data_IF_800945486987
#
_entry.id   IF_800945486987
#
_cell.length_a   1.000
_cell.length_b   1.000
_cell.length_c   1.000
_cell.angle_alpha   90.00
_cell.angle_beta   90.00
_cell.angle_gamma   90.00
#
_symmetry.space_group_name_H-M   'P 1'
#
loop_
_entity.id
_entity.type
_entity.pdbx_description
1 polymer ?
#
# COMPACT_ATOMS: atom_id res chain seq x y z
N UNK A 1 -1.22 8.88 20.85
CA UNK A 1 -1.21 8.08 21.18
C UNK A 1 -1.71 6.77 20.02
N UNK A 2 -2.74 7.10 19.60
CA UNK A 2 -3.75 5.87 18.78
C UNK A 2 -2.80 5.97 17.47
N UNK A 3 -2.54 6.75 16.87
CA UNK A 3 -2.10 6.74 15.32
C UNK A 3 -0.63 5.88 15.46
N UNK A 4 -0.13 6.85 16.12
CA UNK A 4 1.70 5.85 16.53
C UNK A 4 1.35 4.48 16.51
N UNK A 5 0.27 3.98 17.66
CA UNK A 5 0.58 2.69 17.56
C UNK A 5 -0.03 1.87 16.32
N UNK A 6 -1.50 2.32 15.35
CA UNK A 6 -1.72 2.34 14.28
C UNK A 6 -1.36 1.47 13.14
N UNK A 7 0.08 3.08 12.90
CA UNK A 7 0.98 3.00 11.87
C UNK A 7 2.00 1.88 11.91
N UNK A 8 2.25 1.42 13.81
CA UNK A 8 3.64 0.79 13.92
C UNK A 8 3.16 -0.57 13.70
N UNK A 9 1.72 -0.75 14.18
CA UNK A 9 1.13 -2.33 14.01
C UNK A 9 0.99 -2.75 12.40
N UNK A 10 0.95 -1.75 11.17
CA UNK A 10 1.00 -2.11 9.82
C UNK A 10 2.20 -2.31 9.63
N UNK A 11 3.26 -1.46 10.16
CA UNK A 11 4.88 -1.96 9.64
C UNK A 11 5.66 -2.75 9.95
N UNK A 12 4.83 -3.63 11.21
CA UNK A 12 5.51 -4.42 12.03
C UNK A 12 4.76 -5.37 11.07
N UNK A 13 3.39 -5.89 11.04
CA UNK A 13 2.57 -6.67 10.14
C UNK A 13 3.37 -7.09 8.46
N UNK A 14 3.27 -5.74 8.13
CA UNK A 14 3.86 -5.99 6.66
C UNK A 14 5.59 -6.58 6.59
N UNK A 15 6.58 -6.66 7.74
CA UNK A 15 7.37 -7.27 7.66
C UNK A 15 7.74 -8.48 8.33
N UNK A 16 6.24 -9.00 8.80
CA UNK A 16 5.89 -10.55 9.49
C UNK A 16 5.32 -11.02 7.76
N UNK A 17 5.14 -10.41 7.08
CA UNK A 17 4.13 -10.81 5.71
C UNK A 17 4.81 -11.25 4.95
N UNK A 18 5.95 -10.17 5.11
CA UNK A 18 7.24 -10.13 3.84
C UNK A 18 8.02 -11.67 4.35
N UNK A 19 8.05 -11.83 5.29
CA UNK A 19 8.97 -13.53 5.57
C UNK A 19 7.98 -14.53 5.13
N UNK A 20 6.51 -14.35 5.61
CA UNK A 20 5.26 -14.90 5.15
C UNK A 20 5.48 -15.41 3.56
N UNK A 21 5.67 -14.25 2.85
CA UNK A 21 5.61 -14.62 1.51
C UNK A 21 6.49 -16.03 0.81
N UNK A 22 7.41 -16.34 1.82
CA UNK A 22 8.42 -17.52 0.99
C UNK A 22 7.69 -18.76 1.13
N UNK A 23 7.11 -18.82 2.43
CA UNK A 23 5.78 -19.73 2.89
C UNK A 23 5.14 -20.41 2.00
N UNK A 24 4.30 -18.91 1.88
CA UNK A 24 3.06 -18.71 0.57
C UNK A 24 3.12 -19.74 -0.84
N UNK A 25 4.63 -19.08 -1.19
CA UNK A 25 5.01 -19.12 -2.23
C UNK A 25 5.91 -20.97 -2.46
N UNK A 26 6.00 -21.55 -1.43
CA UNK A 26 6.38 -22.88 -1.54
C UNK A 26 5.35 -23.55 -0.88
N UNK A 27 3.90 -23.19 -0.48
CA UNK A 27 3.09 -23.96 -0.46
C UNK A 27 2.24 -24.24 -2.34
N UNK A 28 2.39 -23.03 -2.79
CA UNK A 28 1.94 -22.74 -4.50
C UNK A 28 3.04 -23.70 -5.23
N UNK A 29 4.07 -23.61 -5.19
CA UNK A 29 4.92 -24.66 -5.97
C UNK A 29 4.46 -26.25 -5.62
N UNK A 30 4.36 -26.43 -4.31
CA UNK A 30 3.63 -27.97 -3.98
C UNK A 30 2.30 -28.49 -4.73
N UNK A 31 1.44 -26.97 -4.69
CA UNK A 31 0.06 -27.66 -5.09
C UNK A 31 -0.08 -27.28 -6.65
N UNK A 32 1.31 -26.69 -7.31
CA UNK A 32 0.94 -26.50 -8.70
C UNK A 32 1.92 -28.37 -9.23
N UNK A 33 2.60 -29.07 -8.12
CA UNK A 33 3.19 -29.72 -8.77
C UNK A 33 2.14 -30.85 -8.51
N UNK A 34 1.20 -31.31 -7.98
CA UNK A 34 0.17 -31.96 -7.73
C UNK A 34 -0.83 -32.22 -8.54
N UNK A 35 -1.00 -33.63 -8.85
CA UNK A 35 -2.01 -33.58 -10.14
C UNK A 35 -3.49 -32.91 -9.86
N UNK A 36 -3.52 -31.55 -10.13
CA UNK A 36 -4.93 -31.22 -9.50
C UNK A 36 -5.67 -30.80 -10.82
N UNK A 37 -6.90 -30.23 -10.64
CA UNK A 37 -7.59 -29.59 -12.29
C UNK A 37 -6.96 -28.38 -12.06
N UNK A 38 -6.95 -27.42 -10.77
CA UNK A 38 -6.28 -26.24 -10.56
C UNK A 38 -4.55 -26.07 -10.56
N UNK A 39 -4.37 -26.15 -11.35
CA UNK A 39 -2.46 -25.34 -11.57
C UNK A 39 -2.34 -23.96 -11.30
N UNK A 40 -3.38 -23.19 -11.60
CA UNK A 40 -3.25 -21.82 -11.48
C UNK A 40 -3.45 -21.47 -10.14
N UNK A 41 -2.62 -21.25 -9.65
CA UNK A 41 -2.45 -20.17 -8.15
C UNK A 41 -2.32 -19.02 -8.45
N UNK A 42 -1.97 -18.27 -9.57
CA UNK A 42 -1.78 -16.64 -9.82
C UNK A 42 -2.64 -15.73 -8.97
N UNK A 43 -3.99 -16.35 -8.08
CA UNK A 43 -4.79 -15.67 -7.42
C UNK A 43 -3.99 -15.57 -6.18
N UNK A 44 -2.96 -16.31 -5.14
CA UNK A 44 -2.35 -16.63 -4.45
C UNK A 44 -1.15 -15.27 -4.26
N UNK A 45 -0.53 -15.57 -5.00
CA UNK A 45 0.81 -13.85 -5.38
C UNK A 45 -0.18 -13.00 -5.72
N UNK A 46 -1.21 -12.71 -6.66
CA UNK A 46 -1.24 -11.28 -6.70
C UNK A 46 -2.19 -10.95 -5.05
N UNK A 47 -2.89 -11.42 -4.93
CA UNK A 47 -3.39 -11.96 -3.41
C UNK A 47 -2.31 -10.88 -2.66
N UNK A 48 -1.40 -11.99 -2.74
CA UNK A 48 -0.10 -11.39 -1.35
C UNK A 48 0.24 -9.98 -2.34
N UNK A 49 0.43 -9.96 -3.05
CA UNK A 49 0.71 -8.50 -4.23
C UNK A 49 -0.34 -7.24 -3.35
N UNK A 50 -1.70 -7.57 -3.20
CA UNK A 50 -2.60 -6.96 -2.83
C UNK A 50 -2.56 -6.39 -1.19
N UNK A 51 -2.07 -7.66 -0.39
CA UNK A 51 -1.93 -7.30 0.76
C UNK A 51 -1.08 -6.08 1.00
N UNK A 52 0.13 -6.64 0.72
CA UNK A 52 1.79 -5.75 0.66
C UNK A 52 0.98 -4.38 0.61
N UNK A 53 0.70 -4.05 -0.35
CA UNK A 53 0.13 -2.35 -1.15
C UNK A 53 -0.77 -2.16 -0.01
N UNK A 54 -1.63 -2.63 0.35
CA UNK A 54 -2.73 -2.57 1.37
C UNK A 54 -2.09 -1.84 2.92
N UNK A 55 -1.79 -2.95 2.90
CA UNK A 55 -0.41 -2.59 4.77
C UNK A 55 0.08 -1.08 4.28
N UNK A 56 0.80 -0.84 2.89
CA UNK A 56 1.72 0.24 3.54
C UNK A 56 0.61 1.37 3.47
N UNK A 57 -0.53 1.09 2.39
CA UNK A 57 -1.63 2.25 2.34
C UNK A 57 -2.00 2.53 3.72
N UNK A 58 -2.35 1.45 4.67
CA UNK A 58 -2.45 1.46 5.78
C UNK A 58 -1.61 2.37 6.45
N UNK A 59 -0.35 1.69 6.69
CA UNK A 59 0.20 2.34 7.38
C UNK A 59 0.61 3.82 7.06
N UNK A 60 0.64 4.89 6.24
CA UNK A 60 0.96 5.84 5.99
C UNK A 60 -0.35 6.47 6.30
N UNK A 61 -1.74 5.65 6.06
CA UNK A 61 -2.72 6.53 5.96
C UNK A 61 -3.09 7.02 8.00
N UNK A 62 -2.10 6.28 8.84
CA UNK A 62 -2.10 6.88 10.15
C UNK A 62 -1.31 8.41 10.20
N UNK A 63 0.14 8.43 10.02
CA UNK A 63 0.52 9.48 10.11
C UNK A 63 -0.15 10.87 9.01
N UNK A 64 -1.02 10.58 7.91
CA UNK A 64 -1.38 11.53 7.63
C UNK A 64 -2.78 12.40 8.32
N UNK A 65 -3.13 11.43 8.50
CA UNK A 65 -4.29 11.72 9.83
C UNK A 65 -3.84 13.01 10.77
N UNK A 66 -3.03 12.06 11.62
CA UNK A 66 -2.30 12.87 12.30
C UNK A 66 -1.74 14.08 12.11
N UNK A 67 -1.32 14.44 11.18
CA UNK A 67 -0.72 15.63 10.75
C UNK A 67 -1.58 16.55 10.04
N UNK A 68 -2.64 16.06 9.04
CA UNK A 68 -4.03 16.40 8.28
C UNK A 68 -4.79 16.78 9.19
N UNK A 69 -5.14 16.57 10.25
CA UNK A 69 -6.41 16.54 11.17
C UNK A 69 -6.00 17.11 12.90
N UNK A 70 -4.51 16.76 12.83
CA UNK A 70 -4.09 17.46 13.81
C UNK A 70 -4.18 18.45 14.59
N UNK A 71 -3.58 19.40 15.43
CA UNK A 71 -3.24 20.81 15.44
C UNK A 71 -2.33 22.12 15.40
N UNK A 72 -1.28 20.45 14.60
CA UNK A 72 -0.09 21.35 14.05
C UNK A 72 0.08 22.28 13.04
N UNK A 73 0.09 21.28 12.04
CA UNK A 73 0.56 22.15 10.38
C UNK A 73 -0.41 22.60 10.03
N UNK A 74 -1.53 21.92 10.12
CA UNK A 74 -2.85 22.48 8.89
C UNK A 74 -4.21 23.10 9.78
N UNK A 75 -4.22 23.69 11.27
CA UNK A 75 -5.00 24.40 12.10
C UNK A 75 -5.43 25.31 11.28
N UNK A 76 -5.42 26.15 10.61
CA UNK A 76 -5.82 27.17 9.89
C UNK A 76 -6.46 27.16 8.65
N UNK A 77 -6.27 26.18 8.07
CA UNK A 77 -7.15 25.88 6.77
C UNK A 77 -8.19 25.24 6.59
N UNK A 78 -8.70 24.68 7.59
CA UNK A 78 -10.07 24.61 7.67
C UNK A 78 -10.89 24.75 9.23
N UNK A 79 -12.39 24.89 9.34
CA UNK A 79 -12.91 24.78 10.42
C UNK A 79 -13.17 24.08 11.47
N UNK A 80 -13.32 23.93 12.33
CA UNK A 80 -13.27 22.80 13.75
C UNK A 80 -14.56 21.97 13.07
N UNK A 81 -15.46 21.92 12.86
CA UNK A 81 -16.50 21.18 12.50
C UNK A 81 -16.14 20.82 10.62
N UNK A 82 -15.58 21.56 9.83
CA UNK A 82 -15.19 20.54 8.50
C UNK A 82 -14.39 20.00 8.91
N UNK A 83 -13.26 20.22 9.75
CA UNK A 83 -12.25 18.96 10.26
C UNK A 83 -12.78 17.82 10.75
N UNK A 84 -13.92 17.76 12.02
CA UNK A 84 -14.43 16.78 12.36
C UNK A 84 -14.83 15.96 11.55
N UNK A 85 -15.89 16.31 10.13
CA UNK A 85 -16.22 15.97 9.70
C UNK A 85 -15.39 15.00 8.82
N UNK A 86 -14.72 15.56 8.35
CA UNK A 86 -13.80 14.98 7.25
C UNK A 86 -12.61 13.67 7.76
N UNK A 87 -12.12 14.44 9.59
CA UNK A 87 -11.34 13.01 9.84
C UNK A 87 -12.51 12.13 10.37
N UNK A 88 -13.51 12.43 10.43
CA UNK A 88 -14.62 11.32 10.47
C UNK A 88 -14.48 10.21 9.42
N UNK A 89 -15.01 10.61 8.88
CA UNK A 89 -14.65 10.06 7.23
C UNK A 89 -13.96 9.13 6.96
N UNK A 90 -12.57 10.00 6.89
CA UNK A 90 -11.26 9.46 6.75
C UNK A 90 -11.25 8.16 7.87
N UNK A 91 -11.36 7.84 9.00
CA UNK A 91 -11.11 7.49 9.63
C UNK A 91 -11.98 5.92 9.28
N UNK A 92 -12.99 6.10 9.12
CA UNK A 92 -14.14 5.26 8.45
C UNK A 92 -13.65 4.63 7.58
N UNK A 93 -12.87 5.07 6.57
CA UNK A 93 -12.43 4.64 5.31
C UNK A 93 -11.15 3.91 6.21
N UNK A 94 -10.06 4.01 6.96
CA UNK A 94 -9.14 3.54 7.51
C UNK A 94 -9.73 2.10 7.56
N UNK A 95 -10.78 2.81 8.77
CA UNK A 95 -11.23 1.10 9.45
C UNK A 95 -11.97 0.03 8.53
N UNK A 96 -12.54 0.32 7.76
CA UNK A 96 -12.90 -0.51 6.16
C UNK A 96 -12.01 -1.16 5.68
N UNK A 97 -10.57 -0.36 5.15
CA UNK A 97 -9.83 -1.07 4.38
C UNK A 97 -8.95 -2.21 5.55
N UNK A 98 -8.92 -1.45 7.06
CA UNK A 98 -8.02 -2.30 7.67
C UNK A 98 -9.20 -4.06 7.68
N UNK A 99 -10.02 -3.98 8.49
CA UNK A 99 -10.97 -4.81 8.51
C UNK A 99 -10.92 -6.03 6.97
N UNK A 100 -10.91 -5.30 5.97
CA UNK A 100 -10.97 -6.49 4.87
C UNK A 100 -9.40 -6.76 4.48
N UNK A 101 -8.86 -5.77 4.66
CA UNK A 101 -6.86 -6.13 4.56
C UNK A 101 -6.63 -7.71 6.23
N UNK A 102 -7.48 -7.38 6.45
CA UNK A 102 -6.84 -8.62 8.12
C UNK A 102 -7.60 -9.99 7.02
N UNK A 103 -9.30 -9.82 6.95
CA UNK A 103 -9.80 -10.87 6.19
C UNK A 103 -8.91 -11.51 5.21
N UNK A 104 -8.05 -10.73 4.30
CA UNK A 104 -7.35 -11.35 3.31
C UNK A 104 -5.64 -11.88 3.94
N UNK A 105 -5.14 -11.30 4.68
CA UNK A 105 -4.40 -11.55 5.22
C UNK A 105 -4.63 -13.45 5.69
N UNK A 106 -5.68 -13.57 6.58
CA UNK A 106 -6.09 -14.62 7.39
C UNK A 106 -6.73 -15.45 6.12
N UNK A 107 -6.86 -15.59 4.92
CA UNK A 107 -6.93 -16.24 4.03
C UNK A 107 -5.75 -16.59 3.27
N UNK A 108 -4.69 -15.78 2.90
CA UNK A 108 -3.80 -16.42 2.33
C UNK A 108 -2.84 -16.81 3.01
N UNK A 109 -3.63 -17.48 4.63
CA UNK A 109 -2.24 -18.23 5.54
C UNK A 109 -3.27 -19.57 5.81
N UNK A 110 -4.38 -19.41 5.04
CA UNK A 110 -4.68 -20.97 5.07
C UNK A 110 -4.01 -21.75 4.42
N UNK A 111 -3.78 -23.15 4.89
CA UNK A 111 -3.31 -23.99 4.64
C UNK A 111 -4.18 -25.14 3.27
N UNK A 112 -4.42 -24.51 2.08
CA UNK A 112 -4.74 -24.44 0.93
C UNK A 112 -4.57 -25.72 0.52
N UNK A 113 -2.69 -26.55 0.13
CA UNK A 113 -2.37 -26.94 -0.28
C UNK A 113 -2.47 -28.43 0.32
N UNK A 114 -3.43 -27.98 1.53
CA UNK A 114 -3.86 -29.50 1.88
C UNK A 114 -5.28 -30.34 2.26
N UNK A 115 -6.06 -28.81 1.41
CA UNK A 115 -7.74 -28.71 1.07
C UNK A 115 -7.94 -29.92 -0.25
N UNK A 116 -9.49 -29.89 0.08
CA UNK A 116 -9.74 -30.19 -1.69
C UNK A 116 -9.91 -29.54 -1.94
N UNK A 117 -10.49 -29.79 -3.49
CA UNK A 117 -10.04 -29.18 -4.67
C UNK A 117 -11.59 -28.01 -4.61
N UNK A 118 -12.82 -27.95 -4.28
CA UNK A 118 -13.89 -27.44 -3.58
C UNK A 118 -13.37 -26.51 -2.71
N UNK A 119 -12.78 -26.92 -1.78
CA UNK A 119 -12.80 -25.63 -0.66
C UNK A 119 -11.16 -24.60 -1.06
N UNK A 120 -10.30 -24.92 -2.21
CA UNK A 120 -9.08 -24.50 -2.83
C UNK A 120 -9.82 -23.51 -3.78
N UNK A 121 -11.27 -23.73 -4.41
CA UNK A 121 -11.87 -23.18 -5.17
C UNK A 121 -12.59 -22.04 -4.34
N UNK A 122 -13.56 -21.92 -3.30
CA UNK A 122 -13.99 -21.08 -2.20
C UNK A 122 -12.59 -20.20 -2.26
N UNK A 123 -11.69 -20.47 -1.81
CA UNK A 123 -10.81 -19.87 -0.94
C UNK A 123 -10.12 -18.98 -2.08
N UNK A 124 -9.84 -19.12 -3.35
CA UNK A 124 -9.89 -18.28 -4.43
C UNK A 124 -10.98 -17.51 -4.53
N UNK A 125 -12.34 -17.50 -4.76
CA UNK A 125 -13.56 -16.49 -4.96
C UNK A 125 -13.20 -15.24 -3.83
N UNK A 126 -12.75 -15.98 -3.00
CA UNK A 126 -12.95 -14.98 -1.83
C UNK A 126 -11.55 -13.98 -1.63
N UNK A 127 -10.21 -14.67 -2.12
CA UNK A 127 -9.51 -13.86 -2.00
C UNK A 127 -9.21 -12.85 -3.51
N UNK A 128 -9.72 -13.39 -4.76
CA UNK A 128 -10.28 -12.40 -5.83
C UNK A 128 -11.12 -11.40 -5.40
N UNK A 129 -12.42 -11.73 -5.08
CA UNK A 129 -13.89 -11.05 -4.54
C UNK A 129 -12.70 -9.48 -3.44
N UNK A 130 -12.19 -10.34 -2.17
CA UNK A 130 -10.99 -9.17 -1.22
C UNK A 130 -10.35 -8.25 -1.98
N UNK A 131 -9.48 -8.92 -2.70
CA UNK A 131 -8.32 -7.75 -3.26
C UNK A 131 -8.96 -6.95 -4.45
N UNK A 132 -10.31 -6.99 -4.99
CA UNK A 132 -11.35 -5.89 -6.03
C UNK A 132 -11.73 -4.81 -4.87
N UNK A 133 -12.40 -5.43 -3.39
CA UNK A 133 -12.91 -4.78 -2.69
C UNK A 133 -11.51 -3.95 -1.71
N UNK A 134 -10.00 -4.28 -1.33
CA UNK A 134 -9.16 -3.52 -1.34
C UNK A 134 -8.72 -2.46 -1.69
N UNK A 135 -8.71 -2.90 -3.50
CA UNK A 135 -8.16 -2.20 -4.44
C UNK A 135 -9.53 -0.86 -4.57
N UNK A 136 -10.27 -0.86 -4.42
CA UNK A 136 -11.56 -0.35 -4.25
C UNK A 136 -11.15 0.95 -3.74
N UNK A 137 -11.36 0.22 -2.51
CA UNK A 137 -11.33 1.00 -0.73
C UNK A 137 -10.24 2.12 -1.01
N UNK A 138 -8.56 1.40 -1.51
CA UNK A 138 -7.28 2.04 -1.56
C UNK A 138 -7.41 3.36 -2.56
N UNK A 139 -8.03 3.38 -3.52
CA UNK A 139 -8.23 4.02 -4.43
C UNK A 139 -9.45 5.41 -3.90
N UNK A 140 -10.12 4.65 -3.61
CA UNK A 140 -11.33 5.72 -2.84
C UNK A 140 -10.78 6.76 -1.84
N UNK A 141 -10.00 5.95 -0.98
CA UNK A 141 -9.37 7.24 0.01
C UNK A 141 -8.10 7.77 -0.40
N UNK A 142 -7.47 7.47 -1.84
CA UNK A 142 -6.92 8.82 -2.21
C UNK A 142 -7.86 9.62 -3.36
N UNK A 143 -8.75 9.38 -3.53
CA UNK A 143 -9.66 10.08 -4.20
C UNK A 143 -10.28 11.36 -3.03
N UNK A 144 -10.21 11.04 -1.76
CA UNK A 144 -10.85 11.22 -0.99
C UNK A 144 -9.87 12.22 -0.45
N UNK A 145 -8.44 11.80 -0.23
CA UNK A 145 -7.39 12.74 0.15
C UNK A 145 -7.30 13.88 -0.74
N UNK A 146 -6.72 13.61 -2.27
CA UNK A 146 -6.85 14.47 -3.35
C UNK A 146 -7.98 15.90 -3.76
N UNK A 147 -9.09 15.31 -3.44
CA UNK A 147 -10.47 16.09 -4.05
C UNK A 147 -11.16 16.83 -2.37
N UNK A 148 -11.47 16.13 -1.61
CA UNK A 148 -12.27 16.44 -0.55
C UNK A 148 -11.09 17.09 1.31
N UNK A 149 -9.99 16.37 0.62
CA UNK A 149 -9.29 16.93 1.75
C UNK A 149 -8.08 17.75 1.10
N UNK A 150 -7.03 17.50 0.29
CA UNK A 150 -6.35 18.72 -0.28
C UNK A 150 -7.03 19.84 -0.83
N UNK A 151 -7.55 19.46 -1.93
CA UNK A 151 -8.24 20.22 -2.79
C UNK A 151 -9.09 21.39 -1.82
N UNK A 152 -9.52 21.16 -0.74
CA UNK A 152 -10.16 22.33 0.15
C UNK A 152 -9.20 23.40 0.77
N UNK A 153 -7.68 22.51 0.78
CA UNK A 153 -6.76 23.64 1.26
C UNK A 153 -6.42 24.83 0.77
N UNK A 154 -6.49 25.97 0.83
CA UNK A 154 -6.17 27.28 0.32
C UNK A 154 -4.66 27.46 0.11
N UNK A 155 -3.43 27.44 0.58
CA UNK A 155 -2.37 27.66 0.53
C UNK A 155 -1.79 26.48 -0.24
N UNK A 156 -1.49 26.75 -1.87
CA UNK A 156 -0.54 25.58 -2.38
C UNK A 156 -0.70 24.69 -2.81
N UNK A 157 0.37 24.42 -4.13
CA UNK A 157 -0.23 23.74 -5.21
C UNK A 157 -0.07 22.14 -3.98
N UNK A 158 -1.15 21.22 -3.22
CA UNK A 158 -1.17 20.37 -2.52
C UNK A 158 -1.50 19.61 -3.54
N UNK A 159 -0.70 18.48 -4.12
CA UNK A 159 -0.89 17.16 -4.44
C UNK A 159 -0.53 15.69 -4.52
N UNK A 160 -1.10 14.67 -4.68
CA UNK A 160 -0.85 13.35 -4.02
C UNK A 160 -0.29 12.55 -5.79
N UNK A 161 0.71 11.68 -5.58
CA UNK A 161 0.66 10.56 -6.58
C UNK A 161 -0.46 9.75 -6.94
N UNK A 162 -1.13 9.93 -7.90
CA UNK A 162 -2.29 8.96 -8.19
C UNK A 162 -2.16 7.71 -7.80
N UNK A 163 -2.84 7.32 -7.33
CA UNK A 163 -3.28 5.30 -7.19
C UNK A 163 -3.16 4.48 -8.17
N UNK A 164 -2.17 4.22 -8.46
CA UNK A 164 -2.11 2.97 -9.42
C UNK A 164 -2.31 1.34 -8.94
N UNK A 165 -3.40 0.46 -9.19
CA UNK A 165 -3.76 -0.63 -9.25
C UNK A 165 -3.02 -1.56 -8.88
N UNK A 166 -1.62 -1.31 -10.01
CA UNK A 166 -1.07 -2.24 -10.31
C UNK A 166 0.87 -1.77 -10.54
N UNK A 167 0.97 -0.48 -9.70
CA UNK A 167 2.19 -0.15 -10.26
C UNK A 167 3.27 -0.31 -9.65
N UNK A 168 3.47 -1.71 -8.61
CA UNK A 168 4.81 -2.57 -7.77
C UNK A 168 4.73 -3.83 -8.62
N UNK A 169 3.96 -4.68 -9.32
CA UNK A 169 3.95 -5.67 -9.88
C UNK A 169 4.97 -5.56 -10.71
N UNK A 170 5.21 -4.63 -11.98
CA UNK A 170 6.14 -4.35 -13.02
C UNK A 170 7.86 -4.37 -12.68
N UNK A 171 7.85 -3.67 -11.34
CA UNK A 171 9.35 -3.68 -10.89
C UNK A 171 10.11 -4.78 -10.67
N UNK A 172 9.41 -5.48 -9.62
CA UNK A 172 10.22 -6.86 -9.76
C UNK A 172 10.14 -7.81 -11.26
N UNK A 173 9.58 -7.39 -12.09
CA UNK A 173 9.56 -8.38 -13.61
C UNK A 173 10.84 -7.38 -14.23
N UNK A 174 11.17 -6.20 -13.84
CA UNK A 174 12.22 -5.50 -14.59
C UNK A 174 13.44 -6.49 -14.12
N UNK A 175 13.67 -6.32 -13.01
CA UNK A 175 15.32 -6.91 -11.99
C UNK A 175 15.34 -8.41 -12.56
N UNK A 176 14.33 -9.11 -13.96
CA UNK A 176 15.07 -10.84 -14.34
C UNK A 176 15.75 -9.77 -15.86
N UNK A 177 15.68 -8.89 -16.30
CA UNK A 177 16.21 -8.61 -17.53
C UNK A 177 17.50 -7.53 -17.66
N UNK A 178 17.81 -7.38 -16.44
CA UNK A 178 19.14 -6.75 -16.47
C UNK A 178 20.39 -7.46 -15.87
N UNK A 179 19.92 -8.95 -16.01
CA UNK A 179 21.51 -9.66 -16.00
C UNK A 179 22.43 -10.16 -17.17
N UNK A 180 22.18 -9.08 -18.22
CA UNK A 180 22.79 -9.37 -19.54
C UNK A 180 23.32 -7.96 -19.93
N UNK A 181 24.39 -7.94 -20.01
CA UNK A 181 25.97 -7.32 -20.98
C UNK A 181 26.19 -6.42 -20.13
N UNK A 182 27.77 -5.86 -19.45
CA UNK A 182 28.13 -4.50 -19.48
C UNK A 182 28.40 -4.33 -20.51
N UNK A 183 28.57 -3.05 -20.94
CA UNK A 183 29.36 -2.27 -21.55
C UNK A 183 29.66 -0.86 -21.48
N UNK A 184 31.06 -0.48 -20.79
CA UNK A 184 31.52 0.85 -20.11
C UNK A 184 31.18 1.95 -20.88
N UNK A 185 30.68 3.00 -20.44
CA UNK A 185 31.83 4.34 -20.74
C UNK A 185 31.19 5.44 -19.74
N UNK A 186 32.25 5.60 -19.02
CA UNK A 186 32.34 6.93 -17.81
C UNK A 186 31.21 8.48 -18.67
N UNK A 187 30.71 8.95 -18.11
CA UNK A 187 30.78 10.19 -17.67
C UNK A 187 30.24 11.22 -16.33
N UNK A 188 30.84 11.77 -15.67
CA UNK A 188 30.81 12.38 -14.77
C UNK A 188 29.17 13.03 -13.68
N UNK A 189 29.84 12.79 -12.51
CA UNK A 189 29.30 13.12 -11.53
C UNK A 189 29.40 14.37 -11.32
N UNK A 190 27.96 15.43 -11.23
CA UNK A 190 28.53 16.89 -11.13
C UNK A 190 27.45 17.23 -9.30
N UNK A 191 27.98 17.65 -8.57
CA UNK A 191 27.73 17.84 -7.04
C UNK A 191 26.92 19.26 -7.13
N UNK A 192 25.52 18.80 -6.87
CA UNK A 192 24.85 20.60 -6.62
C UNK A 192 24.69 20.27 -4.92
N UNK A 193 24.73 21.80 -4.68
CA UNK A 193 24.65 22.42 -3.78
C UNK A 193 23.95 22.28 -2.08
N UNK A 194 24.42 21.97 -0.99
CA UNK A 194 23.78 22.80 0.01
C UNK A 194 23.30 24.52 -0.45
N UNK A 195 21.90 24.20 0.13
CA UNK A 195 21.00 25.29 0.38
C UNK A 195 19.89 25.17 0.78
N UNK A 196 19.97 25.60 2.60
CA UNK A 196 19.56 25.66 3.66
C UNK A 196 18.19 26.92 3.36
N UNK A 197 16.84 26.74 2.99
CA UNK A 197 16.13 27.94 3.38
C UNK A 197 14.56 27.18 2.67
N UNK A 198 14.01 26.89 3.46
CA UNK A 198 12.19 26.39 2.93
C UNK A 198 12.01 25.29 2.54
N UNK A 199 12.14 24.32 3.65
CA UNK A 199 11.40 22.87 3.03
C UNK A 199 9.99 23.25 3.12
N UNK A 200 8.67 23.41 2.16
CA UNK A 200 7.54 23.87 1.85
C UNK A 200 6.78 22.37 2.08
N UNK A 201 5.37 22.78 3.00
CA UNK A 201 4.79 21.96 2.89
C UNK A 201 4.42 20.92 1.91
N UNK A 202 4.36 21.12 0.60
CA UNK A 202 4.78 20.27 -0.97
C UNK A 202 6.03 19.34 -0.34
N UNK A 203 6.74 19.44 0.33
CA UNK A 203 8.08 18.43 0.41
C UNK A 203 6.87 17.13 1.93
N UNK A 204 5.97 17.69 2.22
CA UNK A 204 5.64 16.85 3.35
C UNK A 204 4.84 15.91 2.88
N UNK A 205 3.59 16.82 1.90
CA UNK A 205 2.58 15.86 1.32
C UNK A 205 3.32 14.69 0.02
N UNK A 206 4.20 15.59 -0.40
CA UNK A 206 4.96 14.34 -1.57
C UNK A 206 6.16 13.15 -0.61
N UNK A 207 6.12 13.70 0.90
CA UNK A 207 6.80 12.44 1.12
C UNK A 207 6.00 11.32 1.87
N UNK A 208 4.55 12.18 2.04
CA UNK A 208 3.93 10.81 2.55
C UNK A 208 3.22 9.89 1.17
N UNK A 209 3.23 10.64 0.15
CA UNK A 209 2.56 9.80 -1.15
C UNK A 209 3.56 9.64 -2.52
N UNK A 210 4.51 10.57 -2.56
CA UNK A 210 5.82 9.77 -3.72
C UNK A 210 6.45 8.85 -3.44
N UNK A 211 6.57 8.41 -1.72
CA UNK A 211 6.95 7.14 -1.27
C UNK A 211 5.92 5.95 -1.39
N UNK A 212 5.03 6.00 -2.06
CA UNK A 212 4.37 4.99 -2.62
C UNK A 212 4.63 4.40 -3.98
N UNK A 213 5.45 4.80 -4.08
CA UNK A 213 6.16 4.54 -5.80
C UNK A 213 7.42 4.00 -5.38
N UNK A 214 8.29 5.13 -5.44
CA UNK A 214 10.31 4.42 -5.07
C UNK A 214 11.03 4.53 -3.49
N UNK A 215 10.79 3.77 -2.96
CA UNK A 215 11.28 3.02 -2.42
C UNK A 215 11.26 1.10 -2.36
N UNK A 216 11.62 0.84 -3.53
CA UNK A 216 12.72 -0.22 -3.02
C UNK A 216 14.14 0.48 -3.18
N UNK A 217 15.23 0.05 -2.09
CA UNK A 217 16.41 -0.31 -1.29
C UNK A 217 16.29 -1.05 -0.30
#
# INVERSE_FOLDING_TARGET
>A
MHYHNRYKAHTDSFKLESKLKETILEKVSISEERESRLRDFSWVTNGLYRLFRSRRVLSYSYPFAFYMFGEELFRDEMSNDEREIKQHLFENQQQLLESNVEKLSKLLEEPFNQYADDKIMEIRMQVINLSVIINNLCKEMYEYIENEVLGSIQVGNHGIAPYKSKGIEKASELSVCWNGKVSSTADKFLPSDCGTSGKSEQDFFSFFFLDFYNLEE
#
